data_IF_446097293290
#
_entry.id   IF_446097293290
#
_cell.length_a   1.000
_cell.length_b   1.000
_cell.length_c   1.000
_cell.angle_alpha   90.00
_cell.angle_beta   90.00
_cell.angle_gamma   90.00
#
_symmetry.space_group_name_H-M   'P 1'
#
loop_
_entity.id
_entity.type
_entity.pdbx_description
1 polymer ?
#
# COMPACT_ATOMS: atom_id res chain seq x y z
N UNK A 1 18.36 12.54 -3.49
CA UNK A 1 17.10 12.43 -4.47
C UNK A 1 17.12 12.24 -5.90
N UNK A 2 18.11 12.29 -6.71
CA UNK A 2 18.69 12.09 -7.93
C UNK A 2 18.91 10.56 -7.69
N UNK A 3 19.85 9.80 -6.46
CA UNK A 3 20.14 8.53 -6.53
C UNK A 3 18.70 7.64 -6.54
N UNK A 4 17.67 7.97 -5.61
CA UNK A 4 16.47 6.81 -5.40
C UNK A 4 16.01 7.72 -6.48
N UNK A 5 15.90 8.19 -7.54
CA UNK A 5 14.91 8.09 -9.14
C UNK A 5 16.41 6.95 -10.07
N UNK A 6 16.90 7.44 -9.42
CA UNK A 6 18.30 6.01 -10.70
C UNK A 6 18.12 4.92 -10.01
N UNK A 7 17.68 4.76 -8.62
CA UNK A 7 17.64 3.53 -8.56
C UNK A 7 16.36 2.75 -8.31
N UNK A 8 15.27 3.41 -8.51
CA UNK A 8 13.84 3.22 -8.99
C UNK A 8 13.45 2.76 -10.71
N UNK A 9 14.69 3.13 -11.50
CA UNK A 9 14.33 3.27 -12.88
C UNK A 9 15.28 2.25 -13.22
N UNK A 10 16.84 2.45 -12.80
CA UNK A 10 17.91 1.46 -12.84
C UNK A 10 18.02 0.13 -12.08
N UNK A 11 17.08 -0.20 -11.09
CA UNK A 11 17.47 -0.78 -10.15
C UNK A 11 18.59 -0.87 -8.79
N UNK A 12 18.72 -1.57 -8.13
CA UNK A 12 19.82 -1.10 -6.91
C UNK A 12 21.22 -1.80 -7.81
N UNK A 13 22.29 -1.31 -6.59
CA UNK A 13 23.18 -1.97 -7.13
C UNK A 13 23.40 -3.54 -7.10
N UNK A 14 24.48 -4.02 -7.94
CA UNK A 14 24.20 -5.60 -8.06
C UNK A 14 24.50 -6.16 -7.06
N UNK A 15 23.85 -7.66 -6.68
CA UNK A 15 24.41 -8.13 -5.60
C UNK A 15 24.64 -9.22 -6.16
N UNK A 16 25.21 -10.28 -5.39
CA UNK A 16 25.21 -11.29 -6.13
C UNK A 16 25.49 -12.61 -4.71
N UNK A 17 25.01 -13.62 -4.99
CA UNK A 17 24.65 -14.76 -4.07
C UNK A 17 25.86 -16.48 -4.60
N UNK A 18 26.86 -16.18 -3.77
CA UNK A 18 27.34 -17.45 -4.10
C UNK A 18 26.86 -18.67 -4.07
N UNK A 19 26.47 -19.59 -4.78
CA UNK A 19 26.05 -21.13 -4.02
C UNK A 19 27.38 -22.12 -3.65
N UNK A 20 26.52 -23.01 -3.59
CA UNK A 20 27.55 -23.82 -2.65
C UNK A 20 27.30 -25.51 -3.63
N UNK A 21 26.72 -25.35 -4.76
CA UNK A 21 26.09 -26.53 -5.75
C UNK A 21 26.69 -25.93 -6.70
N UNK A 22 26.73 -27.22 -7.59
CA UNK A 22 26.21 -26.98 -9.35
C UNK A 22 25.24 -26.42 -9.35
N UNK A 23 25.50 -26.11 -10.95
CA UNK A 23 24.39 -24.88 -11.71
C UNK A 23 23.49 -25.84 -11.71
N UNK A 24 22.92 -26.49 -11.92
CA UNK A 24 21.82 -27.34 -12.23
C UNK A 24 20.70 -27.33 -10.79
N UNK A 25 22.25 -27.93 -10.06
CA UNK A 25 21.26 -28.19 -8.51
C UNK A 25 20.39 -27.02 -7.87
N UNK A 26 21.40 -25.60 -8.24
CA UNK A 26 21.30 -24.61 -7.59
C UNK A 26 19.93 -24.01 -8.16
N UNK A 27 19.79 -24.33 -9.50
CA UNK A 27 18.63 -23.40 -10.05
C UNK A 27 17.30 -24.58 -9.38
N UNK A 28 17.26 -25.89 -9.44
CA UNK A 28 16.53 -26.64 -8.75
C UNK A 28 16.08 -26.01 -7.23
N UNK A 29 17.34 -26.14 -6.50
CA UNK A 29 16.80 -26.13 -5.14
C UNK A 29 15.86 -24.05 -4.84
N UNK A 30 16.76 -23.22 -5.77
CA UNK A 30 16.13 -22.47 -5.69
C UNK A 30 14.93 -21.97 -6.35
N UNK A 31 14.75 -23.13 -7.35
CA UNK A 31 13.15 -23.07 -8.31
C UNK A 31 12.49 -23.93 -6.67
N UNK A 32 12.70 -25.21 -6.16
CA UNK A 32 12.07 -25.60 -4.98
C UNK A 32 11.63 -23.95 -3.65
N UNK A 33 12.06 -23.78 -3.35
CA UNK A 33 12.31 -22.67 -2.34
C UNK A 33 11.27 -21.29 -2.54
N UNK A 34 10.49 -21.39 -4.23
CA UNK A 34 9.73 -20.44 -4.55
C UNK A 34 8.85 -21.04 -5.09
N UNK A 35 7.50 -21.19 -4.87
CA UNK A 35 6.14 -20.92 -4.98
C UNK A 35 5.80 -20.60 -6.43
N UNK A 36 5.24 -21.54 -7.64
CA UNK A 36 4.92 -20.64 -8.71
C UNK A 36 3.52 -20.15 -8.88
N UNK A 37 3.59 -19.11 -9.78
CA UNK A 37 2.16 -18.01 -9.46
C UNK A 37 0.95 -18.92 -9.60
N UNK A 38 0.32 -19.56 -8.68
CA UNK A 38 -0.95 -20.20 -9.09
C UNK A 38 -2.00 -18.90 -7.97
N UNK A 39 -2.45 -18.09 -9.13
CA UNK A 39 -3.33 -16.82 -8.67
C UNK A 39 -4.28 -16.67 -6.97
N UNK A 40 -4.24 -18.30 -6.38
CA UNK A 40 -5.28 -18.09 -5.20
C UNK A 40 -4.69 -18.77 -4.09
N UNK A 41 -3.81 -19.28 -3.72
CA UNK A 41 -3.41 -20.34 -3.12
C UNK A 41 -1.96 -19.52 -2.16
N UNK A 42 -1.60 -18.33 -1.72
CA UNK A 42 -0.53 -18.33 -1.00
C UNK A 42 -1.41 -17.63 0.65
N UNK A 43 -1.66 -18.77 1.30
CA UNK A 43 -1.93 -18.43 3.07
C UNK A 43 -0.92 -17.64 3.65
N UNK A 44 0.17 -17.95 3.45
CA UNK A 44 1.30 -17.09 3.87
C UNK A 44 2.14 -16.67 3.12
N UNK A 45 3.41 -15.77 3.57
CA UNK A 45 4.66 -15.55 2.93
C UNK A 45 5.20 -15.99 2.36
N UNK A 46 5.43 -15.92 0.61
CA UNK A 46 6.10 -16.56 0.07
C UNK A 46 7.14 -15.74 -1.07
N UNK A 47 8.29 -16.20 -1.56
CA UNK A 47 8.97 -15.67 -2.88
C UNK A 47 8.50 -16.95 -4.17
N UNK A 48 7.82 -15.81 -4.82
CA UNK A 48 7.04 -16.19 -6.19
C UNK A 48 8.06 -15.74 -6.95
N UNK A 49 8.01 -16.39 -8.63
CA UNK A 49 8.92 -16.42 -10.13
C UNK A 49 8.83 -17.16 -10.61
N UNK A 50 9.50 -16.41 -11.20
CA UNK A 50 10.68 -17.60 -12.20
C UNK A 50 11.94 -17.81 -12.09
N UNK A 51 12.16 -19.41 -12.49
CA UNK A 51 13.65 -19.18 -11.91
C UNK A 51 13.96 -20.41 -13.04
N UNK A 52 15.26 -19.82 -13.75
CA UNK A 52 16.13 -20.56 -15.08
C UNK A 52 17.54 -20.16 -14.75
N UNK A 53 18.30 -20.97 -14.73
CA UNK A 53 19.76 -20.55 -15.48
C UNK A 53 20.01 -19.09 -15.84
N UNK A 54 19.06 -18.92 -16.70
CA UNK A 54 19.59 -17.55 -17.93
C UNK A 54 18.37 -16.71 -17.67
N UNK A 55 17.63 -16.42 -16.33
CA UNK A 55 16.69 -15.84 -15.65
C UNK A 55 15.93 -16.31 -13.95
N UNK A 56 16.12 -15.29 -13.66
CA UNK A 56 15.73 -15.26 -12.25
C UNK A 56 14.90 -14.10 -11.69
N UNK A 57 13.93 -14.27 -11.89
CA UNK A 57 12.64 -12.97 -11.80
C UNK A 57 12.06 -13.28 -10.19
N UNK A 58 12.22 -12.82 -9.04
CA UNK A 58 11.36 -13.45 -7.77
C UNK A 58 10.55 -12.07 -7.22
N UNK A 59 9.66 -11.87 -6.44
CA UNK A 59 9.13 -10.98 -5.96
C UNK A 59 8.91 -12.15 -4.47
N UNK A 60 8.51 -11.00 -3.20
CA UNK A 60 7.77 -11.37 -2.20
C UNK A 60 6.34 -11.33 -2.62
N UNK A 61 5.42 -11.98 -1.99
CA UNK A 61 3.82 -12.11 -2.09
C UNK A 61 3.86 -12.11 -0.88
N UNK A 62 2.68 -11.04 0.08
CA UNK A 62 2.33 -11.05 1.16
C UNK A 62 0.62 -11.38 0.99
N UNK A 63 -0.19 -12.31 1.45
CA UNK A 63 -1.27 -12.67 1.71
C UNK A 63 -2.06 -11.54 1.69
N UNK A 64 -2.99 -10.95 0.53
CA UNK A 64 -3.86 -9.77 1.20
C UNK A 64 -3.22 -8.53 0.62
N UNK A 65 -2.00 -8.44 0.71
CA UNK A 65 -1.24 -7.26 0.42
C UNK A 65 -0.68 -6.82 -1.00
N UNK A 66 -1.61 -6.50 -2.03
CA UNK A 66 -0.97 -6.04 -3.15
C UNK A 66 -0.55 -4.59 -3.34
N UNK A 67 0.78 -5.00 -3.58
CA UNK A 67 1.60 -3.46 -3.75
C UNK A 67 2.82 -3.89 -4.94
N UNK A 68 2.36 -3.04 -6.06
CA UNK A 68 2.80 -3.30 -7.26
C UNK A 68 4.28 -2.77 -7.59
N UNK A 69 4.44 -1.60 -6.64
CA UNK A 69 5.93 -1.06 -5.89
C UNK A 69 6.61 -2.08 -5.45
N UNK A 70 6.46 -3.17 -5.10
CA UNK A 70 7.36 -3.95 -4.31
C UNK A 70 8.58 -4.11 -5.25
N UNK A 71 9.48 -4.04 -4.93
CA UNK A 71 11.20 -4.56 -5.52
C UNK A 71 11.16 -6.37 -5.71
N UNK A 72 11.24 -6.75 -7.44
CA UNK A 72 11.05 -7.56 -7.90
C UNK A 72 13.17 -8.06 -7.65
N UNK A 73 13.77 -8.98 -7.71
CA UNK A 73 14.88 -9.25 -7.54
C UNK A 73 14.61 -9.95 -8.84
N UNK A 74 15.73 -9.75 -10.25
CA UNK A 74 15.76 -9.52 -11.93
C UNK A 74 17.65 -10.38 -11.62
N UNK A 75 17.45 -11.45 -12.33
CA UNK A 75 18.99 -11.93 -12.11
C UNK A 75 19.06 -12.95 -12.88
N UNK A 76 20.46 -13.63 -13.33
CA UNK A 76 20.70 -14.79 -13.93
C UNK A 76 22.20 -15.34 -13.07
N UNK A 77 22.10 -17.17 -13.34
CA UNK A 77 23.27 -17.68 -12.68
C UNK A 77 24.10 -17.50 -14.23
N UNK A 78 25.59 -17.55 -13.72
CA UNK A 78 26.92 -17.28 -14.10
C UNK A 78 28.11 -18.74 -13.26
N UNK A 79 28.82 -19.00 -14.23
CA UNK A 79 29.92 -19.65 -13.84
C UNK A 79 31.29 -18.67 -13.59
N UNK A 80 31.86 -18.20 -12.68
CA UNK A 80 32.92 -17.87 -12.09
C UNK A 80 34.24 -18.66 -11.68
N UNK A 81 35.16 -18.58 -11.98
CA UNK A 81 36.12 -19.21 -10.87
C UNK A 81 35.53 -20.22 -10.56
N UNK A 82 35.17 -21.66 -11.56
CA UNK A 82 34.59 -22.69 -10.73
C UNK A 82 33.54 -22.29 -9.71
N UNK A 83 32.64 -21.63 -9.14
CA UNK A 83 32.25 -21.16 -8.43
C UNK A 83 30.39 -20.97 -9.14
N UNK A 84 29.43 -21.27 -9.04
CA UNK A 84 28.06 -20.86 -9.08
C UNK A 84 27.60 -19.55 -8.46
N UNK A 85 27.39 -18.50 -9.39
CA UNK A 85 27.10 -17.28 -8.91
C UNK A 85 25.76 -16.92 -9.18
N UNK A 86 24.84 -16.20 -8.55
CA UNK A 86 23.51 -15.76 -8.88
C UNK A 86 23.66 -14.36 -9.16
N UNK A 87 24.13 -13.21 -9.98
CA UNK A 87 23.91 -12.00 -9.93
C UNK A 87 22.71 -11.29 -10.52
N UNK A 88 22.15 -10.50 -9.91
CA UNK A 88 20.95 -9.36 -9.82
C UNK A 88 20.77 -8.34 -9.65
N UNK A 89 20.13 -7.82 -9.06
CA UNK A 89 19.42 -6.32 -8.87
C UNK A 89 18.12 -6.62 -8.56
N UNK A 90 18.01 -5.47 -7.67
CA UNK A 90 16.65 -5.44 -6.87
C UNK A 90 16.02 -3.85 -7.60
N UNK A 91 14.84 -4.12 -8.27
CA UNK A 91 14.18 -2.78 -9.18
C UNK A 91 12.46 -3.25 -8.75
N UNK A 92 11.88 -2.02 -9.88
CA UNK A 92 10.72 -2.17 -9.56
C UNK A 92 10.58 -3.22 -10.96
N UNK A 93 8.65 -3.57 -10.91
CA UNK A 93 9.16 -4.39 -12.10
C UNK A 93 8.87 -3.33 -13.25
N UNK A 94 8.95 -3.67 -14.81
CA UNK A 94 8.86 -3.21 -15.82
C UNK A 94 7.65 -2.31 -15.80
N UNK A 95 6.30 -3.03 -16.03
CA UNK A 95 4.98 -2.32 -15.62
C UNK A 95 4.97 -1.31 -15.39
N UNK A 96 5.47 -1.08 -14.17
CA UNK A 96 4.70 -0.47 -12.84
C UNK A 96 6.17 0.71 -13.45
N UNK A 97 7.67 0.75 -14.09
CA UNK A 97 7.96 2.09 -14.68
C UNK A 97 7.23 1.95 -16.04
N UNK A 98 6.72 1.30 -16.44
CA UNK A 98 6.27 2.05 -17.78
C UNK A 98 4.92 2.77 -17.63
N UNK A 99 4.33 2.19 -16.82
CA UNK A 99 3.14 3.34 -15.64
C UNK A 99 3.46 4.23 -15.35
N UNK A 100 4.52 4.54 -14.50
CA UNK A 100 5.11 5.60 -13.59
C UNK A 100 5.36 6.72 -14.80
N UNK A 101 6.11 6.59 -15.89
CA UNK A 101 6.49 7.00 -17.17
C UNK A 101 5.61 7.56 -17.66
N UNK A 102 4.32 6.49 -18.21
CA UNK A 102 3.08 7.33 -18.53
C UNK A 102 2.22 8.64 -18.03
N UNK A 103 2.52 8.02 -16.73
CA UNK A 103 2.04 9.19 -15.49
C UNK A 103 2.54 10.74 -15.52
N UNK A 104 4.17 10.04 -15.29
CA UNK A 104 4.48 11.59 -15.32
C UNK A 104 4.54 12.20 -16.29
N UNK A 105 5.10 12.05 -17.62
CA UNK A 105 4.98 12.14 -18.88
C UNK A 105 3.29 13.15 -19.12
N UNK A 106 2.43 12.39 -18.90
CA UNK A 106 1.11 12.68 -19.01
C UNK A 106 0.93 14.22 -17.92
N UNK A 107 1.49 14.10 -16.78
CA UNK A 107 1.17 15.33 -15.99
C UNK A 107 2.05 16.44 -16.22
N UNK A 108 3.12 15.97 -17.02
CA UNK A 108 3.77 17.08 -17.72
C UNK A 108 3.34 17.62 -19.32
N UNK A 109 2.72 17.26 -19.65
CA UNK A 109 2.39 17.40 -20.92
C UNK A 109 0.73 18.23 -20.47
N UNK A 110 0.46 17.75 -19.42
CA UNK A 110 -0.78 18.89 -19.01
C UNK A 110 -0.46 20.10 -17.94
N UNK A 111 0.66 20.03 -17.93
CA UNK A 111 0.83 21.34 -17.66
C UNK A 111 1.23 22.23 -18.50
N UNK A 112 2.50 22.23 -19.36
CA UNK A 112 2.87 22.19 -20.65
C UNK A 112 1.37 23.12 -21.65
N UNK A 113 0.61 21.95 -21.63
CA UNK A 113 -0.43 22.56 -22.69
C UNK A 113 -1.61 23.29 -21.58
N UNK A 114 -1.58 23.48 -20.58
CA UNK A 114 -2.23 24.69 -19.34
C UNK A 114 -1.63 25.87 -19.43
N UNK A 115 -0.47 25.94 -20.05
CA UNK A 115 0.27 27.17 -19.84
C UNK A 115 -0.32 28.40 -20.41
N UNK A 116 -1.03 28.02 -22.10
CA UNK A 116 -1.42 29.35 -22.86
C UNK A 116 -3.68 29.39 -22.16
N UNK A 117 -3.99 28.22 -22.01
CA UNK A 117 -4.82 28.46 -21.02
C UNK A 117 -4.96 29.66 -20.09
N UNK A 118 -3.70 29.56 -18.85
CA UNK A 118 -3.48 30.10 -17.70
C UNK A 118 -3.43 31.40 -18.05
N UNK A 119 -2.42 32.06 -18.96
CA UNK A 119 -2.41 33.17 -19.66
C UNK A 119 -3.11 33.82 -19.92
N UNK A 120 -4.48 33.48 -20.08
CA UNK A 120 -5.81 34.36 -21.24
C UNK A 120 -6.92 34.31 -20.24
N UNK A 121 -6.68 34.19 -19.12
CA UNK A 121 -7.73 33.92 -17.89
C UNK A 121 -7.16 33.69 -16.46
N UNK A 122 -8.04 34.32 -15.82
CA UNK A 122 -8.25 34.20 -13.83
C UNK A 122 -8.60 32.43 -13.23
N UNK A 123 -9.29 32.42 -14.17
CA UNK A 123 -10.55 30.97 -13.54
C UNK A 123 -9.37 29.51 -14.35
N UNK A 124 -8.62 30.08 -15.09
CA UNK A 124 -7.57 28.58 -15.77
C UNK A 124 -5.83 28.53 -15.22
N UNK A 125 -5.95 29.90 -14.46
CA UNK A 125 -4.35 30.18 -14.03
C UNK A 125 -4.06 29.37 -12.54
N UNK A 126 -4.66 28.44 -12.34
CA UNK A 126 -4.77 27.12 -12.01
C UNK A 126 -4.48 26.03 -12.11
N UNK A 127 -4.62 25.86 -13.17
CA UNK A 127 -4.35 25.00 -14.25
C UNK A 127 -3.20 23.77 -13.95
N UNK A 128 -2.21 24.74 -14.41
CA UNK A 128 -0.75 24.41 -14.56
C UNK A 128 -0.66 23.48 -12.67
N UNK A 129 -0.89 24.15 -12.02
CA UNK A 129 -1.12 23.74 -10.46
C UNK A 129 -1.62 22.78 -9.99
N UNK A 130 -2.92 22.43 -10.85
CA UNK A 130 -3.00 20.75 -10.78
C UNK A 130 -2.55 19.75 -11.02
N UNK A 131 -1.67 20.26 -12.25
CA UNK A 131 -0.89 19.10 -12.92
C UNK A 131 0.42 19.06 -12.50
N UNK A 132 0.87 19.70 -11.28
CA UNK A 132 1.96 19.99 -10.43
C UNK A 132 1.76 19.17 -9.18
N UNK A 133 0.51 19.52 -8.96
CA UNK A 133 -0.15 18.80 -7.54
C UNK A 133 -0.26 17.13 -8.12
N UNK A 134 -1.31 16.85 -9.16
CA UNK A 134 -1.00 15.59 -9.51
C UNK A 134 0.48 14.77 -10.13
N UNK A 135 1.35 15.29 -9.93
CA UNK A 135 3.29 14.94 -10.71
C UNK A 135 3.43 15.01 -8.94
N UNK A 136 3.44 15.52 -7.86
CA UNK A 136 3.89 15.64 -6.78
C UNK A 136 3.56 14.11 -5.90
N UNK A 137 2.05 14.29 -6.13
CA UNK A 137 1.32 13.14 -5.58
C UNK A 137 1.92 11.96 -5.72
N UNK A 138 1.74 11.40 -7.09
CA UNK A 138 2.47 10.59 -7.65
C UNK A 138 3.88 9.78 -7.40
N UNK A 139 4.90 11.08 -7.02
CA UNK A 139 5.98 10.99 -6.52
C UNK A 139 5.76 10.58 -5.22
N UNK A 140 4.75 10.99 -4.04
CA UNK A 140 4.49 10.93 -2.79
C UNK A 140 4.30 9.31 -2.81
N UNK A 141 3.32 9.21 -3.46
CA UNK A 141 2.82 7.77 -3.76
C UNK A 141 4.07 6.35 -3.86
N UNK A 142 4.43 6.68 -4.92
CA UNK A 142 5.22 5.98 -5.43
C UNK A 142 6.45 5.56 -4.15
N UNK A 143 7.05 7.23 -3.31
CA UNK A 143 7.69 6.31 -2.52
C UNK A 143 7.51 5.97 -1.21
N UNK A 144 6.03 6.86 -0.62
CA UNK A 144 5.19 5.70 0.27
C UNK A 144 5.09 4.29 0.09
N UNK A 145 4.59 3.77 -1.25
CA UNK A 145 4.61 2.34 -1.53
C UNK A 145 6.12 1.40 -1.89
N UNK A 146 7.06 2.30 -2.03
CA UNK A 146 8.57 1.69 -2.17
C UNK A 146 8.77 1.38 -0.52
N UNK A 147 8.41 2.33 0.24
CA UNK A 147 8.91 2.33 2.09
C UNK A 147 8.01 1.08 2.47
N UNK A 148 7.43 0.93 1.57
CA UNK A 148 6.42 -0.38 2.58
C UNK A 148 7.00 -1.52 2.19
N UNK A 149 7.88 -1.25 0.91
CA UNK A 149 8.47 -2.86 0.85
C UNK A 149 10.05 -2.58 1.00
N UNK A 150 10.34 -1.98 2.20
CA UNK A 150 11.98 -1.16 2.22
C UNK A 150 12.61 -3.03 2.74
N UNK A 151 11.65 -4.02 3.31
CA UNK A 151 12.52 -4.81 3.94
C UNK A 151 12.27 -6.25 2.99
N UNK A 152 11.52 -6.11 2.20
CA UNK A 152 11.75 -7.06 1.13
C UNK A 152 12.85 -7.56 0.19
N UNK A 153 13.72 -6.61 -0.01
CA UNK A 153 14.60 -7.43 -0.75
C UNK A 153 16.13 -7.99 0.55
N UNK A 154 16.06 -7.54 1.36
CA UNK A 154 16.40 -8.48 2.92
C UNK A 154 15.91 -9.54 3.03
N UNK A 155 14.72 -9.51 2.61
CA UNK A 155 13.82 -10.53 3.09
C UNK A 155 13.67 -12.31 1.96
N UNK A 156 14.02 -11.22 0.77
CA UNK A 156 14.68 -12.13 -0.30
C UNK A 156 15.30 -12.70 -0.96
N UNK A 157 16.93 -12.01 -0.34
CA UNK A 157 18.01 -12.13 -0.14
C UNK A 157 18.33 -13.15 0.76
N UNK A 158 17.54 -13.27 1.72
CA UNK A 158 17.99 -14.32 2.80
C UNK A 158 17.23 -15.72 2.30
N UNK A 159 16.44 -15.86 1.59
CA UNK A 159 15.54 -16.67 0.91
C UNK A 159 16.44 -17.45 -0.04
N UNK A 160 16.93 -16.42 -0.82
CA UNK A 160 18.10 -16.86 -1.53
C UNK A 160 19.08 -17.80 -1.23
N UNK A 161 19.59 -16.82 -0.02
CA UNK A 161 20.95 -17.19 0.51
C UNK A 161 20.75 -18.40 1.43
N UNK A 162 19.55 -18.86 1.39
CA UNK A 162 18.98 -20.26 2.09
C UNK A 162 18.93 -21.18 1.20
N UNK A 163 18.80 -20.55 -0.14
CA UNK A 163 18.68 -22.15 -0.91
C UNK A 163 19.66 -22.61 -1.48
N UNK A 164 20.97 -21.30 -1.95
CA UNK A 164 21.94 -21.32 -2.44
C UNK A 164 22.92 -21.79 -1.13
N UNK A 165 22.69 -21.65 0.15
CA UNK A 165 23.97 -21.97 0.72
C UNK A 165 24.24 -23.93 1.38
N UNK A 166 25.14 -24.72 1.23
CA UNK A 166 25.01 -25.99 1.56
C UNK A 166 24.44 -25.97 3.34
N UNK A 167 23.37 -26.87 3.60
CA UNK A 167 23.46 -27.40 4.87
C UNK A 167 24.62 -26.75 5.39
N UNK A 168 24.56 -26.37 6.66
CA UNK A 168 25.83 -26.32 8.06
C UNK A 168 25.57 -27.05 8.93
N UNK A 169 25.96 -28.13 9.13
CA UNK A 169 26.22 -29.56 10.16
C UNK A 169 24.33 -28.77 11.51
N UNK A 170 24.23 -30.37 11.62
CA UNK A 170 22.56 -30.14 12.10
C UNK A 170 22.98 -29.41 13.65
N UNK A 171 24.08 -29.74 14.11
CA UNK A 171 24.44 -28.35 15.07
C UNK A 171 24.60 -26.90 14.74
N UNK A 172 25.07 -26.47 14.18
CA UNK A 172 24.81 -25.25 13.84
C UNK A 172 23.15 -24.54 13.43
N UNK A 173 22.79 -25.28 12.87
CA UNK A 173 21.31 -24.92 12.78
C UNK A 173 20.46 -24.92 14.41
N UNK A 174 20.63 -25.75 15.04
CA UNK A 174 20.27 -25.62 16.37
C UNK A 174 20.84 -23.98 16.86
N UNK A 175 21.86 -23.59 16.65
CA UNK A 175 22.51 -22.62 17.61
C UNK A 175 21.85 -21.08 16.65
N UNK A 176 20.96 -21.02 15.78
CA UNK A 176 20.07 -20.39 15.27
C UNK A 176 18.90 -19.94 16.15
N UNK A 177 19.19 -18.71 16.56
CA UNK A 177 18.12 -17.64 17.68
C UNK A 177 17.18 -17.94 16.75
N UNK A 178 16.12 -18.74 17.07
CA UNK A 178 14.99 -18.65 16.45
C UNK A 178 14.55 -16.90 16.55
N UNK A 179 14.03 -16.49 15.08
CA UNK A 179 13.68 -15.31 14.51
C UNK A 179 12.38 -14.96 15.74
N UNK A 180 12.95 -13.87 16.55
CA UNK A 180 12.28 -14.05 17.89
C UNK A 180 10.95 -13.05 16.69
N UNK A 181 9.86 -12.90 16.80
CA UNK A 181 8.65 -11.95 16.18
C UNK A 181 8.93 -10.64 16.48
N UNK A 182 9.68 -10.06 15.72
CA UNK A 182 9.37 -8.53 16.07
C UNK A 182 8.81 -7.93 16.75
N UNK A 183 8.77 -7.58 18.72
CA UNK A 183 7.75 -7.42 18.91
C UNK A 183 7.48 -5.70 18.53
N UNK A 184 8.12 -5.12 17.45
CA UNK A 184 7.75 -3.96 16.64
C UNK A 184 6.84 -4.13 16.03
N UNK A 185 6.04 -2.76 16.43
CA UNK A 185 4.60 -2.68 15.51
C UNK A 185 4.68 -3.12 14.07
N UNK A 186 3.82 -3.32 13.72
CA UNK A 186 3.80 -3.10 11.99
C UNK A 186 3.31 -2.45 11.75
N UNK A 187 3.97 -1.53 10.94
CA UNK A 187 4.01 -0.09 10.17
C UNK A 187 2.06 0.27 9.78
N UNK A 188 1.71 -0.75 9.43
CA UNK A 188 0.48 -0.35 8.72
C UNK A 188 -0.73 0.05 10.25
N UNK A 189 -0.12 -0.41 11.60
CA UNK A 189 -0.63 -0.36 12.70
C UNK A 189 -0.55 1.39 12.66
N UNK A 190 0.49 1.89 12.47
CA UNK A 190 0.97 3.66 12.89
C UNK A 190 0.09 4.32 11.70
N UNK A 191 0.33 3.56 10.56
CA UNK A 191 -0.81 4.44 9.58
C UNK A 191 -2.26 4.44 9.49
N UNK A 192 -2.97 3.33 10.17
CA UNK A 192 -4.17 3.00 10.16
C UNK A 192 -4.97 3.58 11.82
N UNK A 193 -3.82 3.83 12.75
CA UNK A 193 -3.93 5.04 13.65
C UNK A 193 -3.46 6.66 13.25
N UNK A 194 -2.69 6.90 12.43
CA UNK A 194 -2.69 8.32 11.92
C UNK A 194 -3.86 8.84 10.82
N UNK A 195 -4.12 7.72 10.39
CA UNK A 195 -5.15 8.72 9.38
C UNK A 195 -6.75 8.29 10.43
N UNK A 196 -6.92 7.27 11.38
CA UNK A 196 -7.87 7.74 12.25
C UNK A 196 -8.07 8.73 13.06
N UNK A 197 -6.76 8.65 13.77
CA UNK A 197 -6.50 10.53 14.43
C UNK A 197 -6.97 11.64 13.53
N UNK A 198 -6.26 11.63 12.37
CA UNK A 198 -6.74 12.67 11.34
C UNK A 198 -8.03 13.13 10.98
N UNK A 199 -8.86 11.90 10.94
CA UNK A 199 -9.91 11.72 10.50
C UNK A 199 -10.84 12.28 11.89
N UNK A 200 -10.41 12.21 13.29
CA UNK A 200 -10.82 12.13 14.37
C UNK A 200 -10.99 13.98 14.27
N UNK A 201 -10.08 14.52 14.65
CA UNK A 201 -9.26 16.20 14.30
C UNK A 201 -9.92 16.62 13.50
N UNK A 202 -10.29 16.22 12.22
CA UNK A 202 -10.78 16.66 11.15
C UNK A 202 -12.31 17.19 11.49
N UNK A 203 -13.04 16.17 12.11
CA UNK A 203 -14.32 15.93 12.53
C UNK A 203 -14.55 16.87 13.68
N UNK A 204 -13.42 17.22 14.74
CA UNK A 204 -13.67 18.31 15.26
C UNK A 204 -13.53 19.76 15.03
N UNK A 205 -12.48 20.13 14.12
CA UNK A 205 -12.09 21.35 13.21
C UNK A 205 -13.53 21.79 12.51
N UNK A 206 -14.20 20.75 11.51
CA UNK A 206 -15.62 21.19 11.17
C UNK A 206 -16.71 21.68 12.11
N UNK A 207 -16.70 20.54 13.35
CA UNK A 207 -17.73 20.81 13.97
C UNK A 207 -17.25 22.10 15.02
N UNK A 208 -16.12 22.35 15.22
CA UNK A 208 -16.13 24.16 16.15
C UNK A 208 -16.18 25.11 14.86
N UNK A 209 -15.80 24.85 13.48
CA UNK A 209 -15.67 26.00 12.41
C UNK A 209 -17.68 26.59 12.31
N UNK A 210 -18.18 25.80 12.66
CA UNK A 210 -19.64 25.76 12.15
C UNK A 210 -20.03 25.43 10.87
N UNK A 211 -18.63 25.12 9.80
CA UNK A 211 -18.77 24.65 8.35
C UNK A 211 -18.88 22.72 8.91
N UNK A 212 -19.75 22.32 9.71
CA UNK A 212 -20.38 20.97 9.33
C UNK A 212 -20.13 20.51 8.33
N UNK A 213 -18.88 19.65 7.80
CA UNK A 213 -18.44 18.69 7.10
C UNK A 213 -19.09 19.12 5.86
N UNK A 214 -19.08 20.44 5.77
CA UNK A 214 -20.12 20.99 4.37
C UNK A 214 -19.10 20.82 3.27
N UNK A 215 -17.71 20.97 3.62
CA UNK A 215 -16.58 21.49 2.51
C UNK A 215 -16.65 19.91 1.79
N UNK A 216 -16.89 18.83 2.33
CA UNK A 216 -16.47 17.58 1.90
C UNK A 216 -17.74 16.69 1.60
N UNK A 217 -19.00 16.82 1.59
CA UNK A 217 -20.04 16.93 1.74
C UNK A 217 -21.13 17.74 0.86
N UNK A 218 -21.17 18.13 0.20
CA UNK A 218 -22.45 18.82 -0.74
C UNK A 218 -23.90 18.92 -0.24
N UNK A 219 -24.72 18.46 1.02
CA UNK A 219 -25.45 18.15 1.18
C UNK A 219 -26.05 19.28 2.90
N UNK A 220 -26.13 20.59 2.12
CA UNK A 220 -26.56 21.70 2.98
C UNK A 220 -28.13 21.19 3.68
N UNK A 221 -29.11 20.81 3.10
CA UNK A 221 -30.39 20.70 3.87
C UNK A 221 -30.29 19.92 4.98
N UNK A 222 -29.57 19.07 5.56
CA UNK A 222 -29.85 18.02 6.73
C UNK A 222 -28.96 19.15 7.75
N UNK A 223 -27.69 20.32 7.73
CA UNK A 223 -27.12 21.05 8.72
C UNK A 223 -27.61 21.96 9.02
N UNK A 224 -28.53 22.52 7.68
CA UNK A 224 -29.68 23.70 7.84
C UNK A 224 -30.84 23.24 8.75
N UNK A 225 -31.20 22.20 9.06
CA UNK A 225 -32.76 21.53 9.50
C UNK A 225 -32.14 21.34 10.55
N UNK A 226 -31.29 21.06 11.21
CA UNK A 226 -30.59 20.05 12.50
C UNK A 226 -29.26 20.70 12.77
N UNK A 227 -28.61 21.66 12.97
CA UNK A 227 -26.88 22.32 12.94
C UNK A 227 -26.84 21.94 14.23
N UNK A 228 -27.73 21.70 15.50
CA UNK A 228 -26.56 21.25 16.42
C UNK A 228 -27.02 19.52 16.79
N UNK A 229 -27.78 18.97 16.35
CA UNK A 229 -27.54 17.63 16.37
C UNK A 229 -26.50 17.29 15.20
N UNK A 230 -26.20 17.69 14.28
CA UNK A 230 -25.38 17.35 13.08
C UNK A 230 -23.62 17.74 13.85
N UNK A 231 -23.95 18.66 14.41
CA UNK A 231 -22.41 18.91 15.27
C UNK A 231 -21.60 18.24 16.53
N UNK A 232 -22.97 17.87 16.97
CA UNK A 232 -22.82 16.95 18.02
C UNK A 232 -22.63 15.44 17.62
N UNK A 233 -23.52 14.96 16.72
CA UNK A 233 -22.66 13.93 15.83
C UNK A 233 -21.62 13.66 15.58
N UNK A 234 -20.72 14.94 14.85
CA UNK A 234 -19.44 14.92 14.11
C UNK A 234 -18.74 14.80 15.44
N UNK A 235 -18.94 15.63 16.54
CA UNK A 235 -18.28 15.73 17.85
C UNK A 235 -17.80 14.39 18.53
N UNK A 236 -18.88 13.69 18.34
CA UNK A 236 -19.27 12.12 18.63
C UNK A 236 -18.35 11.54 18.47
N UNK A 237 -18.55 11.08 16.74
CA UNK A 237 -18.15 10.24 15.59
C UNK A 237 -16.55 10.83 15.54
N UNK A 238 -15.86 12.28 16.02
CA UNK A 238 -14.57 12.46 16.33
C UNK A 238 -14.09 11.64 17.55
N UNK A 239 -14.52 11.90 18.39
CA UNK A 239 -13.96 10.84 19.71
C UNK A 239 -14.02 9.30 19.57
N UNK A 240 -14.98 8.76 18.84
CA UNK A 240 -14.81 7.43 18.53
C UNK A 240 -13.98 7.24 17.73
N UNK A 241 -13.67 8.07 16.70
CA UNK A 241 -12.37 7.81 15.79
C UNK A 241 -11.34 7.71 16.54
N UNK A 242 -10.62 8.81 17.14
CA UNK A 242 -9.60 8.69 18.36
C UNK A 242 -9.68 8.00 18.95
N UNK A 243 -10.60 7.20 19.72
CA UNK A 243 -10.59 6.24 20.60
C UNK A 243 -10.49 4.78 20.16
N UNK A 244 -10.48 4.89 18.42
CA UNK A 244 -10.48 3.90 17.71
C UNK A 244 -9.00 3.77 17.70
N UNK A 245 -8.69 4.82 17.35
CA UNK A 245 -6.90 4.96 16.56
C UNK A 245 -6.09 5.02 17.68
N UNK A 246 -6.33 5.46 19.24
CA UNK A 246 -6.20 4.93 20.35
C UNK A 246 -5.19 3.31 20.27
N UNK A 247 -6.97 2.50 20.44
CA UNK A 247 -6.78 1.40 20.69
C UNK A 247 -6.10 0.51 19.67
N UNK A 248 -6.10 0.81 18.11
CA UNK A 248 -5.58 0.29 17.32
C UNK A 248 -4.23 0.10 17.22
N UNK A 249 -3.74 1.63 17.55
CA UNK A 249 -2.22 1.94 18.38
C UNK A 249 -1.87 0.73 19.70
N UNK A 250 -2.73 0.44 20.41
CA UNK A 250 -2.51 -0.47 21.33
C UNK A 250 -2.38 -1.76 21.24
N UNK A 251 -3.30 -1.98 19.63
CA UNK A 251 -3.74 -3.14 19.29
C UNK A 251 -4.65 -4.10 20.12
N UNK A 252 -5.46 -3.57 20.49
CA UNK A 252 -6.24 -4.03 20.77
C UNK A 252 -7.43 -4.55 19.94
N UNK A 253 -8.19 -5.73 19.80
CA UNK A 253 -8.80 -6.18 18.65
C UNK A 253 -10.04 -5.72 18.52
N UNK A 254 -10.95 -5.48 20.00
CA UNK A 254 -12.45 -4.75 19.83
C UNK A 254 -12.04 -3.25 18.86
N UNK A 255 -10.81 -2.39 19.42
CA UNK A 255 -10.85 -1.26 18.96
C UNK A 255 -10.54 -1.21 17.22
N UNK A 256 -9.76 -2.65 16.92
CA UNK A 256 -9.86 -2.97 15.02
C UNK A 256 -11.15 -3.31 14.61
N UNK A 257 -12.01 -4.24 15.31
CA UNK A 257 -13.50 -4.09 14.72
C UNK A 257 -14.02 -2.73 14.60
N UNK A 258 -14.22 -2.55 15.85
CA UNK A 258 -15.09 -1.22 16.23
C UNK A 258 -14.91 -0.38 15.15
N UNK A 259 -13.52 0.23 14.84
CA UNK A 259 -12.85 0.93 13.85
C UNK A 259 -13.35 0.55 12.38
N UNK A 260 -13.34 -0.73 11.73
CA UNK A 260 -14.05 -0.94 10.88
C UNK A 260 -15.80 -0.73 10.54
N UNK A 261 -16.49 -1.09 11.70
CA UNK A 261 -17.73 -0.22 11.66
C UNK A 261 -18.15 0.42 11.34
N UNK A 262 -17.41 1.73 12.48
CA UNK A 262 -17.35 2.80 11.63
C UNK A 262 -16.89 3.24 10.40
N UNK A 263 -16.02 2.65 10.23
CA UNK A 263 -15.99 3.07 8.50
C UNK A 263 -16.81 2.79 7.75
N UNK A 264 -17.58 1.55 7.35
CA UNK A 264 -18.72 0.72 7.00
C UNK A 264 -20.06 1.41 7.22
N UNK A 265 -20.16 2.23 8.61
CA UNK A 265 -21.10 2.80 8.77
C UNK A 265 -21.52 4.29 8.31
N UNK A 266 -19.90 4.89 7.79
CA UNK A 266 -19.75 6.00 7.49
C UNK A 266 -19.85 5.87 5.45
N UNK A 267 -19.72 4.61 5.28
CA UNK A 267 -19.40 4.24 3.74
C UNK A 267 -21.30 3.69 3.55
N UNK A 268 -22.20 3.44 4.28
CA UNK A 268 -23.41 3.15 4.54
C UNK A 268 -24.15 4.58 3.94
N UNK A 269 -23.92 5.76 5.21
CA UNK A 269 -24.48 7.05 5.12
C UNK A 269 -23.77 7.84 3.57
N UNK A 270 -22.47 7.48 3.20
CA UNK A 270 -22.57 7.89 2.15
C UNK A 270 -23.18 7.55 0.93
N UNK A 271 -23.90 6.15 0.56
CA UNK A 271 -24.76 5.78 -0.15
C UNK A 271 -25.82 6.13 0.19
N UNK A 272 -26.50 6.15 1.01
CA UNK A 272 -27.83 6.01 1.31
C UNK A 272 -28.17 8.03 1.00
N UNK A 273 -27.16 8.60 1.41
CA UNK A 273 -26.79 10.30 1.21
C UNK A 273 -27.16 10.53 0.06
N UNK A 274 -26.17 9.80 -0.89
CA UNK A 274 -26.22 10.12 -2.32
C UNK A 274 -27.65 9.32 -2.87
N UNK A 275 -28.09 8.56 -3.07
CA UNK A 275 -29.61 7.53 -3.33
C UNK A 275 -30.83 8.95 -2.59
N UNK A 276 -30.65 9.27 -1.83
CA UNK A 276 -31.63 10.39 -1.42
C UNK A 276 -31.64 11.63 -1.96
N UNK A 277 -30.59 11.91 -2.67
CA UNK A 277 -30.24 13.48 -3.21
C UNK A 277 -31.10 13.74 -4.07
N UNK A 278 -31.93 14.48 -4.56
CA UNK A 278 -32.96 15.08 -5.78
C UNK A 278 -32.58 15.88 -6.74
N UNK A 279 -31.36 16.52 -6.50
CA UNK A 279 -30.74 17.53 -7.17
C UNK A 279 -29.47 17.27 -7.53
N UNK A 280 -28.89 16.51 -7.93
CA UNK A 280 -27.69 15.74 -8.15
C UNK A 280 -27.85 15.66 -10.23
N UNK A 281 -29.20 15.80 -10.73
CA UNK A 281 -29.40 16.13 -12.12
C UNK A 281 -28.23 14.72 -13.14
N UNK A 282 -27.88 15.33 -13.98
CA UNK A 282 -26.69 14.71 -14.51
C UNK A 282 -25.35 14.01 -14.00
N UNK A 283 -25.04 14.48 -12.76
CA UNK A 283 -24.33 13.96 -11.39
C UNK A 283 -24.80 12.82 -10.60
N UNK A 284 -26.13 12.64 -11.14
CA UNK A 284 -26.73 11.36 -10.41
C UNK A 284 -25.69 10.19 -10.99
N UNK A 285 -25.82 10.28 -11.82
CA UNK A 285 -25.16 8.50 -12.67
C UNK A 285 -23.64 8.58 -12.37
N UNK A 286 -22.62 9.57 -12.46
CA UNK A 286 -21.65 9.22 -12.21
C UNK A 286 -21.11 8.87 -10.27
N UNK A 287 -22.08 9.76 -9.84
CA UNK A 287 -22.28 9.72 -8.41
C UNK A 287 -22.66 8.17 -8.03
N UNK A 288 -23.78 7.44 -8.47
CA UNK A 288 -23.93 5.93 -8.70
C UNK A 288 -22.80 4.83 -8.73
N UNK A 289 -22.29 5.47 -10.17
CA UNK A 289 -20.61 4.15 -10.40
C UNK A 289 -19.64 4.67 -9.40
N UNK A 290 -19.57 5.72 -8.60
CA UNK A 290 -18.83 6.19 -7.46
C UNK A 290 -19.22 4.98 -6.14
N UNK A 291 -20.18 5.34 -5.88
CA UNK A 291 -21.03 4.57 -4.56
C UNK A 291 -20.90 2.98 -5.09
N UNK A 292 -21.12 2.22 -6.13
CA UNK A 292 -20.68 1.28 -6.63
C UNK A 292 -19.29 0.58 -6.64
N UNK A 293 -18.49 1.15 -6.77
CA UNK A 293 -16.88 1.37 -6.90
C UNK A 293 -16.55 1.44 -5.74
N UNK A 294 -17.09 2.10 -4.89
CA UNK A 294 -16.66 2.48 -3.16
C UNK A 294 -16.94 1.00 -2.52
N UNK A 295 -18.47 0.22 -2.88
CA UNK A 295 -18.58 -0.57 -2.18
C UNK A 295 -17.76 -1.92 -2.34
N UNK A 296 -17.31 -1.94 -3.55
CA UNK A 296 -16.34 -3.02 -4.16
C UNK A 296 -15.23 -2.81 -3.43
N UNK A 297 -14.81 -1.62 -3.25
CA UNK A 297 -13.13 -1.07 -2.22
C UNK A 297 -13.44 -1.32 -1.11
N UNK A 298 -14.80 -1.13 -0.28
CA UNK A 298 -14.93 -1.41 0.84
C UNK A 298 -14.80 -2.94 1.33
N UNK A 299 -15.53 -3.67 0.12
CA UNK A 299 -15.37 -5.32 0.49
C UNK A 299 -14.26 -5.78 0.50
N UNK A 300 -13.19 -5.51 -0.64
CA UNK A 300 -11.64 -5.67 -1.05
C UNK A 300 -11.00 -5.40 0.55
N UNK A 301 -11.04 -4.21 0.91
CA UNK A 301 -10.50 -3.53 2.27
C UNK A 301 -11.40 -4.39 2.95
N UNK A 302 -12.72 -4.49 3.31
CA UNK A 302 -13.29 -5.19 4.36
C UNK A 302 -12.33 -6.53 4.61
N UNK A 303 -12.27 -7.30 3.34
CA UNK A 303 -11.40 -9.04 3.48
C UNK A 303 -9.81 -8.75 4.29
N UNK A 304 -9.24 -7.31 3.79
CA UNK A 304 -8.12 -7.19 3.88
C UNK A 304 -8.12 -7.11 5.26
N UNK A 305 -8.70 -5.63 6.26
CA UNK A 305 -8.90 -5.55 7.35
C UNK A 305 -9.43 -6.81 8.43
N UNK A 306 -9.79 -7.57 8.16
CA UNK A 306 -10.19 -9.41 8.18
C UNK A 306 -8.92 -9.85 8.72
N UNK A 307 -8.11 -10.28 7.65
CA UNK A 307 -6.99 -10.53 7.96
C UNK A 307 -5.67 -10.14 8.66
N UNK A 308 -6.12 -9.11 8.83
CA UNK A 308 -5.01 -8.09 9.84
C UNK A 308 -5.25 -8.40 11.40
N UNK A 309 -6.26 -9.32 11.83
CA UNK A 309 -6.74 -9.23 13.07
C UNK A 309 -5.53 -10.02 13.85
N UNK A 310 -4.75 -11.11 13.37
CA UNK A 310 -3.88 -11.31 13.94
C UNK A 310 -3.15 -10.50 14.46
N UNK A 311 -2.41 -9.43 14.22
CA UNK A 311 -1.88 -9.14 14.96
C UNK A 311 -2.12 -7.71 15.93
N UNK A 312 -3.61 -8.54 16.63
CA UNK A 312 -4.24 -7.78 17.29
C UNK A 312 -4.52 -8.52 18.86
N UNK A 313 -4.20 -8.34 20.18
CA UNK A 313 -4.39 -9.18 21.08
C UNK A 313 -5.70 -8.93 21.33
N UNK A 314 -6.56 -10.13 22.00
CA UNK A 314 -7.73 -10.58 22.34
C UNK A 314 -7.45 -10.23 24.01
N UNK A 315 -8.76 -9.67 24.17
CA UNK A 315 -8.73 -8.93 26.12
C UNK A 315 -8.60 -10.57 26.56
N UNK A 316 -7.57 -10.75 27.37
CA UNK A 316 -7.12 -11.70 28.50
C UNK A 316 -8.75 -10.92 29.74
N UNK A 317 -9.44 -11.99 29.63
CA UNK A 317 -10.35 -11.58 30.73
C UNK A 317 -9.99 -12.23 31.97
#
# INVERSE_FOLDING_TARGET
>A
MFRWIKDIWGGSEPVEFISGYGLTESVARLKAATKSWSLFRVAEQAAVGRVSETRVSLRRVVPMFGNSFKPVFTGRFSQANGQVVLTGRFGLSWFVKLFMAYWFGFCALFVLLSLPAAAQGSAAAFMPLAGIGMFALGLGMTRLFAWFSRGDPAWLSQVIRTALHAPVSPEATLALPASRPSDARPPFILIVTGVFCLFGVMCFVGALQGRGAGVIHAGGALIERYPRAVRLGAVVNGLMLLACAYGIYRRYLVAWWAGFVLLLLGQVYSVVDLLSREDLGNARMLGILLGVGSLFVATLFGRWWYAQRVHFQRWKS
#
